data_IF_848204191434
#
_entry.id   IF_848204191434
#
_cell.length_a   1.000
_cell.length_b   1.000
_cell.length_c   1.000
_cell.angle_alpha   90.00
_cell.angle_beta   90.00
_cell.angle_gamma   90.00
#
_symmetry.space_group_name_H-M   'P 1'
#
loop_
_entity.id
_entity.type
_entity.pdbx_description
1 polymer ?
#
# COMPACT_ATOMS: atom_id res chain seq x y z
N UNK A 1 -5.15 12.61 26.82
CA UNK A 1 -5.80 11.76 25.81
C UNK A 1 -6.08 12.79 24.69
N UNK A 2 -7.01 13.61 25.42
CA UNK A 2 -8.25 14.25 24.19
C UNK A 2 -7.27 15.52 23.55
N UNK A 3 -6.01 15.55 23.74
CA UNK A 3 -4.76 16.42 22.92
C UNK A 3 -4.57 15.69 21.35
N UNK A 4 -3.83 14.18 22.11
CA UNK A 4 -3.73 12.77 21.21
C UNK A 4 -4.81 12.60 20.12
N UNK A 5 -5.89 12.32 20.34
CA UNK A 5 -7.27 11.62 19.54
C UNK A 5 -7.05 13.20 18.75
N UNK A 6 -7.33 14.46 19.08
CA UNK A 6 -7.66 15.49 17.89
C UNK A 6 -6.24 15.46 17.26
N UNK A 7 -5.15 15.33 17.29
CA UNK A 7 -3.92 15.41 16.43
C UNK A 7 -4.04 13.85 15.80
N UNK A 8 -4.12 12.74 15.95
CA UNK A 8 -4.68 11.53 15.04
C UNK A 8 -5.85 12.11 14.26
N UNK A 9 -6.93 12.67 14.79
CA UNK A 9 -8.10 12.89 13.54
C UNK A 9 -7.91 13.80 12.82
N UNK A 10 -6.88 14.98 12.60
CA UNK A 10 -6.42 15.52 12.18
C UNK A 10 -5.39 14.94 11.03
N UNK A 11 -4.63 14.29 11.16
CA UNK A 11 -3.69 13.58 10.03
C UNK A 11 -4.64 12.83 9.47
N UNK A 12 -5.45 11.93 10.35
CA UNK A 12 -6.29 10.89 9.27
C UNK A 12 -7.25 11.58 8.73
N UNK A 13 -7.46 12.56 8.49
CA UNK A 13 -8.14 13.55 7.81
C UNK A 13 -7.36 14.56 6.73
N UNK A 14 -6.50 14.31 6.96
CA UNK A 14 -5.59 14.87 5.55
C UNK A 14 -5.79 14.02 4.27
N UNK A 15 -5.77 15.03 3.04
CA UNK A 15 -5.79 14.08 1.68
C UNK A 15 -4.39 13.47 1.33
N UNK A 16 -4.23 11.96 0.88
CA UNK A 16 -3.26 11.94 0.93
C UNK A 16 -2.54 12.38 -1.05
N UNK A 17 -1.45 12.44 -1.06
CA UNK A 17 -0.45 12.46 -1.95
C UNK A 17 -0.93 11.16 -2.97
N UNK A 18 -0.76 11.33 -4.40
CA UNK A 18 -0.88 10.05 -5.01
C UNK A 18 0.23 8.80 -4.86
N UNK A 19 1.29 9.50 -4.52
CA UNK A 19 2.38 8.82 -3.66
C UNK A 19 1.77 7.67 -2.64
N UNK A 20 1.40 8.13 -1.66
CA UNK A 20 1.00 8.06 -0.40
C UNK A 20 -0.15 7.00 -0.81
N UNK A 21 -1.25 7.32 -1.56
CA UNK A 21 -2.24 6.48 -2.31
C UNK A 21 -1.89 5.35 -2.57
N UNK A 22 -1.19 5.57 -3.73
CA UNK A 22 -0.28 4.37 -4.16
C UNK A 22 0.45 3.08 -3.75
N UNK A 23 1.27 3.72 -2.77
CA UNK A 23 2.13 3.05 -1.40
C UNK A 23 1.37 2.16 -0.81
N UNK A 24 0.14 2.63 -0.41
CA UNK A 24 -0.71 2.42 0.52
C UNK A 24 -1.46 0.83 -0.44
N UNK A 25 -1.94 1.41 -1.67
CA UNK A 25 -2.88 0.28 -2.21
C UNK A 25 -1.93 -0.77 -2.24
N UNK A 26 -0.65 -0.55 -3.17
CA UNK A 26 0.44 -1.55 -2.77
C UNK A 26 0.90 -2.39 -1.41
N UNK A 27 0.74 -1.96 -0.66
CA UNK A 27 1.36 -2.52 0.80
C UNK A 27 -0.32 -3.11 0.97
N UNK A 28 -1.24 -2.31 1.18
CA UNK A 28 -2.73 -3.55 1.17
C UNK A 28 -2.76 -4.97 -0.17
N UNK A 29 -2.70 -4.39 -1.13
CA UNK A 29 -3.23 -5.56 -2.26
C UNK A 29 -1.96 -6.68 -2.46
N UNK A 30 -0.89 -6.50 -2.46
CA UNK A 30 0.26 -6.73 -3.00
C UNK A 30 0.89 -7.78 -2.19
N UNK A 31 1.68 -6.76 -0.99
CA UNK A 31 2.28 -7.34 0.19
C UNK A 31 1.03 -7.89 0.82
N UNK A 32 0.30 -8.12 1.82
CA UNK A 32 -1.11 -8.42 2.35
C UNK A 32 -1.51 -10.03 1.63
N UNK A 33 -0.64 -11.06 1.08
CA UNK A 33 -1.25 -11.87 0.60
C UNK A 33 -0.53 -13.14 -0.43
N UNK A 34 -0.44 -13.84 -1.16
CA UNK A 34 0.34 -14.87 -1.33
C UNK A 34 1.46 -14.57 -2.04
N UNK A 35 1.80 -13.73 -1.92
CA UNK A 35 3.78 -13.02 -1.76
C UNK A 35 4.21 -13.16 -0.87
N UNK A 36 3.66 -13.18 0.82
CA UNK A 36 4.03 -13.81 1.93
C UNK A 36 4.37 -14.84 2.05
N UNK A 37 4.08 -15.82 1.51
CA UNK A 37 3.96 -17.37 1.42
C UNK A 37 5.18 -17.87 0.50
N UNK A 38 5.67 -16.78 -0.42
CA UNK A 38 6.80 -17.13 -1.46
C UNK A 38 8.40 -16.71 -0.81
N UNK A 39 8.74 -18.15 -0.44
CA UNK A 39 10.40 -17.77 0.42
C UNK A 39 11.17 -18.00 -1.30
N UNK A 40 10.88 -18.52 -2.43
CA UNK A 40 11.99 -19.02 -3.57
C UNK A 40 11.57 -18.03 -4.91
N UNK A 41 12.18 -18.74 -5.89
CA UNK A 41 11.92 -17.77 -6.88
C UNK A 41 10.31 -18.27 -7.08
N UNK A 42 10.02 -16.70 -8.02
CA UNK A 42 8.64 -16.94 -8.15
C UNK A 42 8.48 -17.79 -9.85
N UNK A 43 7.86 -18.58 -10.30
CA UNK A 43 7.30 -18.97 -11.41
C UNK A 43 6.74 -18.45 -11.83
N UNK A 44 6.08 -18.57 -13.49
CA UNK A 44 5.23 -17.91 -13.86
C UNK A 44 3.92 -17.91 -13.77
N UNK A 45 3.88 -19.44 -13.04
CA UNK A 45 2.08 -18.91 -12.48
C UNK A 45 2.06 -19.15 -11.13
N UNK A 46 2.85 -18.87 -10.50
CA UNK A 46 3.03 -17.74 -9.10
C UNK A 46 2.65 -16.55 -9.05
N UNK A 47 3.01 -16.30 -10.42
CA UNK A 47 3.27 -14.90 -10.59
C UNK A 47 2.09 -14.48 -11.24
N UNK A 48 1.38 -15.43 -12.23
CA UNK A 48 0.31 -15.11 -12.37
C UNK A 48 -1.05 -15.24 -11.34
N UNK A 49 -0.77 -16.16 -10.25
CA UNK A 49 -1.94 -16.34 -9.42
C UNK A 49 -1.73 -14.96 -8.91
N UNK A 50 -0.54 -14.57 -8.31
CA UNK A 50 0.00 -12.95 -7.55
C UNK A 50 -0.81 -11.85 -8.49
N UNK A 51 -0.77 -12.08 -9.52
CA UNK A 51 -1.28 -10.60 -10.41
C UNK A 51 -2.53 -10.56 -9.90
N UNK A 52 -3.52 -12.01 -10.25
CA UNK A 52 -5.10 -11.91 -10.38
C UNK A 52 -5.58 -11.35 -8.81
N UNK A 53 -4.76 -12.26 -7.91
CA UNK A 53 -5.33 -11.88 -6.43
C UNK A 53 -5.31 -10.58 -6.22
N UNK A 54 -3.74 -9.98 -6.44
CA UNK A 54 -3.55 -8.44 -6.31
C UNK A 54 -4.43 -7.74 -7.21
N UNK A 55 -5.14 -8.10 -8.21
CA UNK A 55 -6.28 -7.23 -9.44
C UNK A 55 -7.14 -6.98 -8.30
N UNK A 56 -7.99 -8.49 -8.43
CA UNK A 56 -9.03 -8.75 -7.48
C UNK A 56 -9.21 -7.71 -6.14
N UNK A 57 -7.98 -7.58 -5.68
CA UNK A 57 -8.02 -7.01 -4.38
C UNK A 57 -8.19 -5.83 -4.82
N UNK A 58 -7.20 -5.13 -5.59
CA UNK A 58 -6.90 -3.65 -6.19
C UNK A 58 -8.69 -2.92 -6.40
N UNK A 59 -9.65 -4.24 -7.47
CA UNK A 59 -10.37 -3.46 -7.83
C UNK A 59 -11.55 -3.05 -6.56
N UNK A 60 -11.83 -4.40 -5.38
CA UNK A 60 -12.28 -3.43 -4.36
C UNK A 60 -12.09 -2.76 -3.92
N UNK A 61 -10.97 -1.97 -3.86
CA UNK A 61 -10.10 -0.54 -3.03
C UNK A 61 -10.68 0.18 -4.18
N UNK A 62 -10.57 0.13 -5.39
CA UNK A 62 -11.19 1.52 -6.63
C UNK A 62 -12.87 1.43 -6.53
N UNK A 63 -13.37 0.50 -6.15
CA UNK A 63 -15.51 0.37 -6.13
C UNK A 63 -15.44 1.22 -4.21
N UNK A 64 -14.67 1.07 -3.41
CA UNK A 64 -14.57 1.54 -2.25
C UNK A 64 -13.89 3.15 -2.25
N UNK A 65 -13.48 3.72 -3.48
CA UNK A 65 -12.72 4.67 -3.61
C UNK A 65 -14.20 5.54 -4.06
N UNK A 66 -14.91 4.82 -4.97
CA UNK A 66 -15.83 5.53 -5.86
C UNK A 66 -17.44 5.63 -4.84
N UNK A 67 -17.40 4.26 -4.01
CA UNK A 67 -19.14 4.54 -3.24
C UNK A 67 -19.07 4.52 -2.12
N UNK A 68 -17.40 4.91 -1.52
CA UNK A 68 -17.36 5.33 -0.06
C UNK A 68 -16.16 5.94 0.18
N UNK A 69 -16.06 7.13 -0.45
CA UNK A 69 -14.91 7.90 -0.74
C UNK A 69 -13.83 8.47 0.82
N UNK A 70 -14.97 8.22 2.00
CA UNK A 70 -14.19 8.97 3.09
C UNK A 70 -13.87 8.17 4.10
N UNK A 71 -14.47 6.44 3.31
CA UNK A 71 -13.71 5.35 4.38
C UNK A 71 -12.43 4.84 3.99
N UNK A 72 -12.72 5.22 2.36
CA UNK A 72 -11.49 4.76 1.66
C UNK A 72 -10.06 6.06 1.94
N UNK A 73 -10.76 7.34 2.20
CA UNK A 73 -9.87 8.02 2.80
C UNK A 73 -8.81 7.67 4.27
N UNK A 74 -9.96 7.08 4.65
CA UNK A 74 -9.56 6.79 6.30
C UNK A 74 -8.93 5.17 6.16
N UNK A 75 -8.74 4.65 5.38
CA UNK A 75 -8.24 3.68 5.12
C UNK A 75 -6.78 3.48 4.53
N UNK A 76 -6.66 4.80 3.30
CA UNK A 76 -5.45 5.00 3.00
C UNK A 76 -4.42 5.51 4.03
N UNK A 77 -5.16 6.63 4.60
CA UNK A 77 -3.91 7.72 5.48
C UNK A 77 -3.84 6.57 6.35
N UNK A 78 -4.48 5.55 6.98
CA UNK A 78 -4.01 4.16 8.18
C UNK A 78 -3.45 3.70 7.93
N UNK A 79 -3.55 3.38 6.43
CA UNK A 79 -1.92 2.22 6.06
C UNK A 79 -0.57 2.68 6.02
N UNK A 80 -0.86 4.40 4.88
CA UNK A 80 -0.14 5.23 5.45
C UNK A 80 0.89 5.23 6.45
N UNK A 81 0.16 5.52 7.75
CA UNK A 81 1.00 5.64 8.59
C UNK A 81 1.30 5.03 9.60
N UNK A 82 0.56 3.78 9.43
CA UNK A 82 0.97 2.30 9.77
C UNK A 82 2.05 1.80 9.64
N UNK A 83 2.09 1.50 8.08
CA UNK A 83 3.36 0.91 7.03
C UNK A 83 4.06 1.08 6.21
N UNK A 84 3.82 2.40 6.05
CA UNK A 84 4.34 3.07 4.44
C UNK A 84 5.00 4.42 4.60
N UNK A 85 4.97 5.32 5.95
CA UNK A 85 4.87 6.56 6.28
C UNK A 85 6.96 6.90 5.91
N UNK A 86 7.59 5.74 6.13
CA UNK A 86 9.20 5.89 6.05
C UNK A 86 9.02 5.02 4.72
N UNK A 87 8.25 4.76 3.46
CA UNK A 87 9.04 4.19 2.40
C UNK A 87 9.49 5.50 1.55
N UNK A 88 10.84 5.43 0.45
CA UNK A 88 11.41 6.53 -0.32
C UNK A 88 10.05 6.58 -1.29
N UNK A 89 9.76 8.01 -1.24
CA UNK A 89 9.30 8.41 -2.84
C UNK A 89 10.23 8.81 -3.62
N UNK A 90 11.44 8.58 -4.00
CA UNK A 90 12.53 8.46 -4.41
C UNK A 90 12.69 7.04 -5.46
N UNK A 91 12.77 7.32 -6.93
CA UNK A 91 12.91 5.89 -7.17
C UNK A 91 14.10 5.50 -7.49
N UNK A 92 15.13 6.20 -7.19
CA UNK A 92 16.98 6.68 -7.43
C UNK A 92 17.68 5.61 -5.89
N UNK A 93 16.39 5.96 -5.50
CA UNK A 93 16.98 5.19 -3.88
C UNK A 93 16.81 3.67 -4.08
N UNK A 94 16.52 3.01 -5.10
CA UNK A 94 16.71 1.72 -5.22
C UNK A 94 16.82 1.30 -6.34
N UNK A 95 18.29 2.08 -6.63
CA UNK A 95 18.79 2.09 -8.38
C UNK A 95 19.94 0.89 -7.36
N UNK A 96 19.32 -0.54 -7.62
CA UNK A 96 20.32 -1.75 -7.31
C UNK A 96 21.71 -1.41 -7.66
N UNK A 97 22.85 -1.64 -5.77
CA UNK A 97 24.24 -1.67 -6.18
C UNK A 97 24.23 -3.08 -7.14
N UNK A 98 23.82 -2.94 -8.06
CA UNK A 98 24.57 -3.89 -9.27
C UNK A 98 26.33 -4.20 -8.63
N UNK A 99 26.44 -4.47 -7.22
CA UNK A 99 27.86 -4.69 -7.06
C UNK A 99 27.67 -6.36 -7.04
N UNK A 100 27.24 -7.15 -8.31
CA UNK A 100 27.74 -8.51 -8.02
C UNK A 100 28.23 -8.76 -9.32
N UNK A 101 29.66 -8.88 -8.73
CA UNK A 101 31.11 -9.76 -8.97
C UNK A 101 31.25 -10.76 -10.37
#
# INVERSE_FOLDING_TARGET
>A
MENNEKQLSKILNKKPTYREETNALICECLRNGFIEDLHSRISDEEMKKLMIETSANLEKKLIMKDKHPKEYKKFINFITLTYTKEWSTDLTEYELKEDRK
#
